data_IF_544538061008
#
_entry.id   IF_544538061008
#
_cell.length_a   1.000
_cell.length_b   1.000
_cell.length_c   1.000
_cell.angle_alpha   90.00
_cell.angle_beta   90.00
_cell.angle_gamma   90.00
#
_symmetry.space_group_name_H-M   'P 1'
#
loop_
_entity.id
_entity.type
_entity.pdbx_description
1 polymer ?
#
# COMPACT_ATOMS: atom_id res chain seq x y z
N UNK A 1 18.53 56.58 -29.08
CA UNK A 1 17.91 56.41 -27.63
C UNK A 1 17.23 55.40 -27.30
N UNK A 2 18.22 54.25 -26.93
CA UNK A 2 18.42 53.48 -25.84
C UNK A 2 16.59 53.47 -24.90
N UNK A 3 16.39 52.17 -24.82
CA UNK A 3 15.25 52.01 -23.88
C UNK A 3 15.22 52.32 -22.29
N UNK A 4 14.56 53.13 -22.20
CA UNK A 4 14.27 53.54 -20.87
C UNK A 4 13.16 52.49 -20.19
N UNK A 5 13.54 52.17 -19.29
CA UNK A 5 12.59 50.57 -18.01
C UNK A 5 11.51 52.12 -17.75
N UNK A 6 10.14 51.96 -17.14
CA UNK A 6 9.30 52.54 -16.67
C UNK A 6 9.49 51.39 -15.59
N UNK A 7 9.94 51.58 -14.35
CA UNK A 7 9.85 51.38 -13.05
C UNK A 7 8.99 52.12 -12.13
N UNK A 8 7.34 51.43 -12.24
CA UNK A 8 6.38 51.59 -11.50
C UNK A 8 6.16 51.44 -10.02
N UNK A 9 6.91 51.55 -9.22
CA UNK A 9 6.56 51.12 -7.56
C UNK A 9 5.62 51.87 -7.19
N UNK A 10 4.71 50.96 -6.19
CA UNK A 10 4.08 51.35 -5.39
C UNK A 10 3.40 50.35 -4.55
N UNK A 11 3.72 50.29 -3.31
CA UNK A 11 3.41 49.51 -2.43
C UNK A 11 1.99 49.58 -1.71
N UNK A 12 1.45 49.47 -1.48
CA UNK A 12 0.30 49.56 -0.68
C UNK A 12 -1.37 48.28 -1.01
N UNK A 13 -1.38 47.32 -0.16
CA UNK A 13 -2.36 46.78 0.28
C UNK A 13 -2.55 44.89 0.06
N UNK A 14 -2.00 44.78 1.58
CA UNK A 14 -1.94 43.23 1.88
C UNK A 14 -3.51 42.56 1.53
N UNK A 15 -3.03 41.51 0.61
CA UNK A 15 -4.09 40.35 1.08
C UNK A 15 -3.67 39.30 1.01
N UNK A 16 -3.01 38.83 2.51
CA UNK A 16 -2.03 38.18 2.87
C UNK A 16 -3.74 36.71 2.65
N UNK A 17 -3.31 35.55 1.84
CA UNK A 17 -4.32 34.23 1.77
C UNK A 17 -3.64 33.20 0.91
N UNK A 18 -2.82 32.30 1.54
CA UNK A 18 -2.45 31.29 0.30
C UNK A 18 -1.23 31.18 -0.54
N UNK A 19 -0.24 30.81 0.60
CA UNK A 19 0.49 29.99 -0.44
C UNK A 19 -0.04 28.72 -1.19
N UNK A 20 0.55 28.24 -2.43
CA UNK A 20 1.87 28.13 -3.02
C UNK A 20 2.03 26.76 -3.60
N UNK A 21 2.93 26.44 -4.63
CA UNK A 21 3.12 25.60 -5.47
C UNK A 21 2.78 25.47 -6.94
N UNK A 22 3.46 26.27 -7.30
CA UNK A 22 3.42 26.25 -8.83
C UNK A 22 3.41 24.99 -9.48
N UNK A 23 2.06 24.28 -10.16
CA UNK A 23 2.17 22.88 -10.85
C UNK A 23 3.69 22.96 -11.93
N UNK A 24 3.95 21.62 -11.87
CA UNK A 24 5.33 21.83 -12.87
C UNK A 24 4.22 21.79 -14.71
N UNK A 25 4.77 22.33 -15.17
CA UNK A 25 4.13 22.52 -16.32
C UNK A 25 5.29 21.38 -17.41
N UNK A 26 5.37 20.12 -17.69
CA UNK A 26 5.66 19.02 -18.80
C UNK A 26 4.72 19.23 -19.96
N UNK A 27 5.37 20.31 -20.93
CA UNK A 27 5.19 20.50 -22.44
C UNK A 27 5.03 19.05 -22.84
N UNK A 28 4.51 18.56 -22.95
CA UNK A 28 4.17 17.29 -24.00
C UNK A 28 3.54 17.74 -25.54
N UNK A 29 4.09 17.33 -26.28
CA UNK A 29 4.01 17.51 -27.76
C UNK A 29 2.73 17.33 -28.19
N UNK A 30 2.18 17.95 -29.34
CA UNK A 30 0.91 17.90 -30.08
C UNK A 30 0.94 16.12 -30.57
N UNK A 31 -0.21 15.43 -30.19
CA UNK A 31 -1.41 14.45 -31.20
C UNK A 31 -2.17 14.37 -30.29
N UNK A 32 -3.81 14.89 -31.19
CA UNK A 32 -4.79 14.66 -30.41
C UNK A 32 -5.38 13.65 -29.87
N UNK A 33 -5.79 13.74 -28.54
CA UNK A 33 -7.09 12.14 -28.23
C UNK A 33 -7.72 12.98 -27.18
N UNK A 34 -8.63 12.39 -27.34
CA UNK A 34 -10.23 12.62 -26.27
C UNK A 34 -10.33 12.89 -25.75
N UNK A 35 -11.18 13.93 -24.76
CA UNK A 35 -11.61 14.49 -23.77
C UNK A 35 -11.49 13.15 -23.01
N UNK A 36 -10.65 13.01 -22.22
CA UNK A 36 -10.91 11.94 -21.32
C UNK A 36 -11.28 12.32 -19.75
N UNK A 37 -12.77 12.47 -19.94
CA UNK A 37 -13.09 12.56 -18.54
C UNK A 37 -12.65 11.93 -17.25
N UNK A 38 -12.22 12.74 -16.64
CA UNK A 38 -10.96 12.62 -15.31
C UNK A 38 -11.48 11.33 -14.69
N UNK A 39 -10.81 10.40 -14.61
CA UNK A 39 -11.25 9.05 -13.88
C UNK A 39 -10.66 9.52 -12.66
N UNK A 40 -11.77 9.28 -11.79
CA UNK A 40 -11.58 9.31 -10.56
C UNK A 40 -11.08 8.20 -10.26
N UNK A 41 -9.74 8.46 -9.61
CA UNK A 41 -8.84 7.59 -9.20
C UNK A 41 -9.44 6.66 -8.33
N UNK A 42 -9.43 5.25 -8.84
CA UNK A 42 -10.12 4.02 -8.12
C UNK A 42 -9.21 4.31 -7.25
N UNK A 43 -9.24 4.70 -5.58
CA UNK A 43 -8.79 4.62 -4.52
C UNK A 43 -9.06 3.01 -4.30
N UNK A 44 -8.17 2.14 -3.83
CA UNK A 44 -8.28 0.63 -3.46
C UNK A 44 -7.07 0.82 -2.19
N UNK A 45 -7.01 -0.20 -1.38
CA UNK A 45 -6.26 -0.61 -0.30
C UNK A 45 -5.07 -0.13 -0.82
N UNK A 46 -4.08 -0.50 -1.59
CA UNK A 46 -2.91 -0.54 -1.88
C UNK A 46 -2.65 1.21 -2.27
N UNK A 47 -3.68 2.52 -2.57
CA UNK A 47 -3.47 3.55 -3.17
C UNK A 47 -2.94 4.46 -1.48
N UNK A 48 -4.32 3.77 -0.69
CA UNK A 48 -4.31 4.23 0.59
C UNK A 48 -3.47 3.98 1.77
N UNK A 49 -2.85 2.57 1.21
CA UNK A 49 -1.42 1.91 2.21
C UNK A 49 -0.13 3.15 1.71
N UNK A 50 0.04 2.57 0.59
CA UNK A 50 1.21 3.58 0.40
C UNK A 50 1.23 5.80 0.54
N UNK A 51 -0.50 5.93 0.99
CA UNK A 51 0.02 6.97 1.70
C UNK A 51 -0.21 6.94 2.85
N UNK A 52 -0.22 6.35 3.53
CA UNK A 52 -0.34 6.24 5.26
C UNK A 52 0.92 6.13 5.38
N UNK A 53 1.54 6.99 6.81
CA UNK A 53 2.60 7.28 7.28
C UNK A 53 2.93 6.25 7.59
N UNK A 54 2.11 4.88 7.82
CA UNK A 54 2.27 3.62 8.50
C UNK A 54 2.94 3.04 7.97
N UNK A 55 3.15 3.14 6.75
CA UNK A 55 4.09 2.45 6.24
C UNK A 55 5.23 2.99 4.99
N UNK A 56 5.26 4.13 6.21
CA UNK A 56 6.43 5.12 5.80
C UNK A 56 7.87 3.87 5.91
N UNK A 57 8.92 3.58 4.67
CA UNK A 57 9.88 3.16 5.11
C UNK A 57 9.88 1.32 5.06
N UNK A 58 8.33 1.18 4.43
CA UNK A 58 8.07 0.00 4.14
C UNK A 58 7.96 -0.11 2.46
N UNK A 59 8.51 -1.37 2.26
CA UNK A 59 7.71 -1.96 0.76
C UNK A 59 6.67 -2.89 0.65
N UNK A 60 5.95 -2.88 -0.16
CA UNK A 60 4.54 -3.80 -1.11
C UNK A 60 4.99 -4.86 -0.59
N UNK A 61 4.88 -6.25 -0.33
CA UNK A 61 5.44 -6.92 -0.40
C UNK A 61 4.51 -8.61 -1.81
N UNK A 62 3.25 -8.15 -1.90
CA UNK A 62 2.47 -8.84 -2.16
C UNK A 62 2.53 -9.13 -3.99
N UNK A 63 3.13 -8.44 -4.15
CA UNK A 63 3.34 -8.64 -6.18
C UNK A 63 4.65 -9.13 -6.30
N UNK A 64 5.53 -9.77 -5.74
CA UNK A 64 6.90 -10.29 -5.74
C UNK A 64 6.50 -11.61 -5.10
N UNK A 65 5.77 -12.85 -6.25
CA UNK A 65 5.93 -13.53 -6.22
C UNK A 65 6.95 -14.56 -4.86
N UNK A 66 5.78 -15.17 -3.82
CA UNK A 66 6.36 -16.09 -3.20
C UNK A 66 7.63 -16.09 -1.94
N UNK A 67 8.51 -16.35 -3.06
CA UNK A 67 10.08 -15.87 -2.67
C UNK A 67 10.13 -15.20 -1.58
N UNK A 68 9.57 -13.74 -1.73
CA UNK A 68 9.84 -12.70 -0.64
C UNK A 68 9.63 -12.59 0.95
N UNK A 69 8.03 -13.07 0.71
CA UNK A 69 7.36 -13.53 2.05
C UNK A 69 8.11 -15.09 2.78
N UNK A 70 8.18 -15.79 1.65
CA UNK A 70 9.29 -17.02 1.99
C UNK A 70 10.64 -16.43 2.93
N UNK A 71 11.22 -15.70 2.00
CA UNK A 71 12.51 -15.07 2.60
C UNK A 71 12.29 -14.43 3.98
N UNK A 72 11.33 -13.96 4.09
CA UNK A 72 10.94 -13.09 5.65
C UNK A 72 10.46 -13.95 6.82
N UNK A 73 9.75 -15.38 6.05
CA UNK A 73 9.61 -16.12 6.81
C UNK A 73 10.48 -16.82 7.69
N UNK A 74 11.38 -17.06 6.96
CA UNK A 74 12.96 -17.80 7.25
C UNK A 74 13.84 -16.57 8.44
N UNK A 75 13.20 -15.43 8.25
CA UNK A 75 14.48 -14.84 8.74
C UNK A 75 13.78 -14.29 10.26
N UNK A 76 14.75 -14.13 11.08
CA UNK A 76 15.07 -14.30 12.71
C UNK A 76 15.25 -12.64 13.14
N UNK A 77 14.98 -11.48 12.23
CA UNK A 77 15.33 -10.31 12.73
C UNK A 77 13.94 -10.55 13.13
N UNK A 78 14.44 -9.22 14.43
CA UNK A 78 13.44 -8.63 14.84
C UNK A 78 12.56 -7.22 14.74
N UNK A 79 11.14 -7.09 14.60
CA UNK A 79 10.32 -7.59 14.93
C UNK A 79 10.22 -8.96 13.73
N UNK A 80 9.77 -10.20 13.90
CA UNK A 80 9.75 -11.11 13.24
C UNK A 80 8.53 -11.21 12.14
N UNK A 81 8.59 -11.05 10.74
CA UNK A 81 7.81 -11.31 10.18
C UNK A 81 6.53 -12.23 10.48
N UNK A 82 7.15 -13.66 10.70
CA UNK A 82 6.26 -14.65 10.80
C UNK A 82 5.53 -14.58 12.07
N UNK A 83 5.62 -13.75 13.15
CA UNK A 83 5.02 -13.58 14.29
C UNK A 83 4.09 -12.64 14.62
N UNK A 84 4.65 -11.23 12.86
CA UNK A 84 3.59 -10.51 12.74
C UNK A 84 2.49 -11.17 12.07
N UNK A 85 2.76 -11.86 10.97
CA UNK A 85 1.76 -12.58 10.25
C UNK A 85 0.83 -13.68 11.04
N UNK A 86 1.53 -14.48 12.11
CA UNK A 86 0.11 -14.87 12.97
C UNK A 86 -0.21 -13.68 13.41
N UNK A 87 -0.13 -12.81 14.12
CA UNK A 87 -1.02 -11.74 15.08
C UNK A 87 -1.97 -11.84 13.83
N UNK A 88 -2.40 -11.23 12.43
CA UNK A 88 -3.11 -11.05 11.62
C UNK A 88 -3.66 -11.99 10.76
N UNK A 89 -2.87 -13.42 10.88
CA UNK A 89 -3.89 -14.44 10.04
C UNK A 89 -5.30 -14.64 10.01
N UNK A 90 -5.86 -14.62 11.40
CA UNK A 90 -7.38 -15.45 11.27
C UNK A 90 -8.02 -13.91 10.69
N UNK A 91 -7.50 -12.06 10.73
CA UNK A 91 -7.57 -11.17 10.16
C UNK A 91 -7.65 -11.35 8.26
N UNK A 92 -6.68 -11.88 8.22
CA UNK A 92 -6.63 -12.30 6.84
C UNK A 92 -7.86 -13.56 6.76
N UNK A 93 -8.89 -12.89 5.85
CA UNK A 93 -9.56 -13.98 5.73
C UNK A 93 -10.26 -13.31 4.54
N UNK A 94 -11.03 -13.71 3.22
CA UNK A 94 -12.23 -13.06 2.05
C UNK A 94 -13.22 -13.20 2.50
N UNK A 95 -13.73 -12.15 2.39
CA UNK A 95 -15.61 -12.16 2.72
C UNK A 95 -16.65 -12.32 1.40
N UNK A 96 -15.43 -12.86 0.61
CA UNK A 96 -16.33 -13.89 -0.39
C UNK A 96 -16.45 -14.74 0.28
N UNK A 97 -17.68 -15.77 -0.09
CA UNK A 97 -18.41 -16.89 0.06
C UNK A 97 -17.54 -17.89 0.32
N UNK A 98 -16.22 -18.57 -0.35
CA UNK A 98 -16.11 -19.40 -0.25
C UNK A 98 -14.47 -19.30 0.13
N UNK A 99 -13.56 -20.29 0.32
CA UNK A 99 -11.91 -20.76 0.26
C UNK A 99 -11.37 -20.38 -0.96
N UNK A 100 -11.88 -18.82 -1.56
CA UNK A 100 -11.29 -18.72 -2.99
C UNK A 100 -10.25 -19.10 -3.27
N UNK A 101 -9.08 -17.62 -2.17
CA UNK A 101 -7.83 -17.92 -2.13
C UNK A 101 -6.91 -19.09 -1.42
N UNK A 102 -7.34 -20.56 -1.35
CA UNK A 102 -6.69 -21.45 -0.39
C UNK A 102 -5.93 -21.03 0.67
N UNK A 103 -6.67 -20.21 1.33
CA UNK A 103 -6.21 -20.12 2.97
C UNK A 103 -6.34 -21.85 3.52
N UNK A 104 -5.11 -21.75 4.07
CA UNK A 104 -4.40 -23.56 4.82
C UNK A 104 -5.47 -24.02 5.77
N UNK A 105 -6.18 -24.78 5.80
CA UNK A 105 -7.01 -25.41 7.05
C UNK A 105 -6.38 -25.44 8.19
N UNK A 106 -4.99 -25.90 8.33
CA UNK A 106 -4.44 -25.86 9.34
C UNK A 106 -3.96 -24.80 10.47
N UNK A 107 -3.95 -25.84 11.62
CA UNK A 107 -4.15 -24.69 12.77
C UNK A 107 -3.08 -23.53 12.79
N UNK A 108 -3.01 -22.87 13.05
CA UNK A 108 -2.31 -21.38 12.96
C UNK A 108 -1.30 -21.55 14.06
N UNK A 109 -1.37 -21.81 14.94
CA UNK A 109 -0.10 -22.59 15.85
C UNK A 109 0.65 -23.84 15.78
N UNK A 110 0.02 -24.37 14.55
CA UNK A 110 0.69 -25.27 13.90
C UNK A 110 1.90 -24.75 12.32
N UNK A 111 1.09 -24.06 11.77
CA UNK A 111 1.41 -23.11 10.76
C UNK A 111 2.74 -22.51 11.09
N UNK A 112 2.55 -21.98 12.29
CA UNK A 112 3.43 -20.38 12.48
C UNK A 112 4.37 -21.41 14.23
N UNK A 113 4.80 -22.56 14.05
CA UNK A 113 5.69 -23.36 14.82
C UNK A 113 7.17 -22.18 14.85
N UNK A 114 8.22 -21.96 15.71
CA UNK A 114 9.19 -21.81 16.22
C UNK A 114 10.25 -22.13 14.71
N UNK A 115 9.97 -23.10 14.90
CA UNK A 115 10.29 -23.39 12.83
C UNK A 115 9.86 -23.77 12.38
N UNK A 116 9.38 -22.90 11.02
CA UNK A 116 8.18 -23.18 10.14
C UNK A 116 8.83 -24.54 9.58
N UNK A 117 8.43 -25.37 8.70
CA UNK A 117 8.95 -26.61 7.95
C UNK A 117 8.44 -25.67 6.62
N UNK A 118 9.44 -26.00 5.43
CA UNK A 118 9.44 -25.61 4.01
C UNK A 118 7.95 -25.57 3.48
N UNK A 119 6.72 -27.05 3.90
CA UNK A 119 5.72 -26.87 3.01
C UNK A 119 5.02 -25.98 3.44
N UNK A 120 4.93 -25.58 5.09
CA UNK A 120 4.22 -24.63 5.76
C UNK A 120 4.52 -23.16 5.32
N UNK A 121 6.16 -23.13 5.36
CA UNK A 121 6.96 -21.74 4.43
C UNK A 121 5.72 -21.48 2.90
N UNK A 122 5.80 -22.44 1.86
CA UNK A 122 5.17 -22.40 0.67
C UNK A 122 3.88 -22.01 0.77
N UNK A 123 3.21 -22.62 1.54
CA UNK A 123 1.75 -22.63 1.67
C UNK A 123 1.34 -21.32 2.56
N UNK A 124 1.93 -20.73 3.17
CA UNK A 124 1.56 -19.77 4.10
C UNK A 124 1.90 -18.34 3.25
N UNK A 125 3.50 -18.75 2.40
CA UNK A 125 3.70 -17.33 0.84
C UNK A 125 3.09 -17.59 0.08
N UNK A 126 2.07 -18.34 -0.70
CA UNK A 126 1.13 -18.51 -1.35
C UNK A 126 -0.19 -17.60 -0.73
N UNK A 127 -0.51 -18.34 0.23
CA UNK A 127 -1.65 -17.45 0.36
C UNK A 127 -1.81 -16.61 0.62
N UNK A 128 -0.61 -15.68 1.23
CA UNK A 128 -0.52 -14.02 1.87
C UNK A 128 -0.39 -13.47 0.36
N UNK A 129 0.87 -14.23 -0.68
CA UNK A 129 0.69 -12.80 -1.80
C UNK A 129 -0.54 -13.19 -2.54
N UNK A 130 -1.12 -14.20 -2.54
CA UNK A 130 -2.45 -13.93 -3.24
C UNK A 130 -3.51 -13.28 -2.53
N UNK A 131 -3.63 -13.40 -0.87
CA UNK A 131 -4.59 -12.38 -0.14
C UNK A 131 -4.28 -10.81 -0.39
N UNK A 132 -3.03 -10.70 -0.44
CA UNK A 132 -2.14 -9.70 -0.65
C UNK A 132 -2.69 -8.70 -2.14
N UNK A 133 -2.49 -9.36 -3.14
CA UNK A 133 -2.90 -9.06 -4.86
C UNK A 133 -4.23 -8.66 -4.77
N UNK A 134 -5.15 -10.02 -3.82
CA UNK A 134 -6.79 -9.73 -3.95
C UNK A 134 -6.98 -8.42 -3.30
N UNK A 135 -6.42 -8.10 -2.32
CA UNK A 135 -6.82 -6.92 -0.77
C UNK A 135 -6.17 -5.72 -1.82
N UNK A 136 -4.79 -5.56 -2.48
CA UNK A 136 -4.87 -4.62 -2.96
C UNK A 136 -5.70 -3.73 -4.12
N UNK A 137 -6.11 -4.59 -4.60
CA UNK A 137 -7.17 -4.31 -5.70
C UNK A 137 -8.82 -3.98 -5.34
N UNK A 138 -8.75 -4.00 -3.65
CA UNK A 138 -10.27 -3.97 -3.79
C UNK A 138 -10.81 -2.59 -3.71
N UNK A 139 -11.83 -1.79 -3.34
CA UNK A 139 -11.81 -0.63 -3.37
C UNK A 139 -11.56 -0.42 -2.17
N UNK A 140 -11.50 1.07 -1.79
CA UNK A 140 -10.96 1.50 -0.51
C UNK A 140 -11.29 3.19 -0.91
N UNK A 141 -11.89 3.76 -0.23
CA UNK A 141 -12.31 5.30 -0.48
C UNK A 141 -11.48 5.87 0.67
N UNK A 142 -11.37 5.38 1.61
CA UNK A 142 -11.20 5.97 2.73
C UNK A 142 -10.62 4.97 3.77
N UNK A 143 -9.37 5.05 4.92
CA UNK A 143 -8.87 4.81 6.12
C UNK A 143 -10.01 4.02 6.85
N UNK A 144 -9.95 2.47 7.02
CA UNK A 144 -11.14 2.38 8.05
C UNK A 144 -10.87 2.74 9.81
N UNK A 145 -12.05 3.14 10.28
CA UNK A 145 -11.37 3.72 11.80
C UNK A 145 -12.01 2.44 12.41
N UNK A 146 -12.83 1.81 12.22
CA UNK A 146 -13.97 0.59 12.98
C UNK A 146 -14.40 -0.49 11.95
N UNK A 147 -14.56 -1.28 12.58
CA UNK A 147 -15.19 -2.61 11.88
C UNK A 147 -14.35 -3.69 10.87
N UNK A 148 -15.39 -4.50 10.42
CA UNK A 148 -14.41 -5.64 9.62
C UNK A 148 -13.58 -5.14 8.54
N UNK A 149 -13.59 -3.97 7.91
CA UNK A 149 -12.72 -2.92 7.15
C UNK A 149 -11.29 -2.79 7.58
N UNK A 150 -11.34 -2.24 9.01
CA UNK A 150 -10.50 -1.76 10.09
C UNK A 150 -9.45 -3.33 10.38
N UNK A 151 -10.37 -4.46 10.47
CA UNK A 151 -9.79 -5.89 10.83
C UNK A 151 -8.82 -6.01 9.10
N UNK A 152 -9.43 -6.31 7.55
CA UNK A 152 -8.83 -6.14 6.71
C UNK A 152 -7.72 -5.46 6.50
N UNK A 153 -7.60 -3.99 6.73
CA UNK A 153 -6.55 -3.05 6.42
C UNK A 153 -5.47 -2.86 7.60
N UNK A 154 -6.12 -3.35 9.04
CA UNK A 154 -5.06 -3.91 9.94
C UNK A 154 -4.02 -5.05 9.62
N UNK A 155 -4.69 -5.72 8.63
CA UNK A 155 -3.95 -7.10 8.45
C UNK A 155 -3.47 -6.71 6.85
N UNK A 156 -3.94 -6.06 6.22
CA UNK A 156 -3.27 -5.53 4.73
C UNK A 156 -2.02 -4.82 5.14
N UNK A 157 -2.05 -3.94 6.05
CA UNK A 157 -1.13 -2.86 6.62
C UNK A 157 0.14 -4.32 7.12
N UNK A 158 0.38 -4.85 8.13
CA UNK A 158 1.27 -6.16 8.47
C UNK A 158 1.36 -7.36 7.81
N UNK A 159 0.66 -7.83 7.08
CA UNK A 159 0.73 -8.68 6.15
C UNK A 159 1.92 -8.44 4.93
N UNK A 160 1.02 -7.10 4.12
CA UNK A 160 1.64 -6.94 2.68
C UNK A 160 2.87 -6.46 2.61
N UNK A 161 3.19 -5.52 4.26
CA UNK A 161 3.95 -4.55 3.82
C UNK A 161 5.14 -4.61 4.94
N UNK A 162 6.46 -4.46 4.10
CA UNK A 162 7.40 -5.05 5.54
C UNK A 162 8.50 -3.91 4.98
N UNK A 163 9.08 -3.95 6.16
CA UNK A 163 10.46 -2.78 6.14
C UNK A 163 11.40 -3.14 5.24
N UNK A 164 11.61 -1.96 4.57
CA UNK A 164 12.52 -2.10 3.36
C UNK A 164 14.09 -2.65 3.58
N UNK A 165 14.15 -3.82 3.26
CA UNK A 165 15.98 -4.33 3.82
C UNK A 165 16.84 -3.31 2.76
N UNK A 166 17.88 -2.33 3.54
CA UNK A 166 18.79 -1.63 2.60
C UNK A 166 19.73 -2.16 1.63
#
# INVERSE_FOLDING_TARGET
MTPQAAVGTGLGGLAAAGVGGTAVAYAAGAFGEKEIKKDEEVKNYLFQALAASSNAGKEYIGENKDSRIKTLLADSTSPKYSETLKNVWDKMNDDTSENSLGKPNTDKDELFKETIEEANKESISTYTSKWCEHISKKPLSEVPTTGVNQNTWDAFNKACFWTKVA
#
